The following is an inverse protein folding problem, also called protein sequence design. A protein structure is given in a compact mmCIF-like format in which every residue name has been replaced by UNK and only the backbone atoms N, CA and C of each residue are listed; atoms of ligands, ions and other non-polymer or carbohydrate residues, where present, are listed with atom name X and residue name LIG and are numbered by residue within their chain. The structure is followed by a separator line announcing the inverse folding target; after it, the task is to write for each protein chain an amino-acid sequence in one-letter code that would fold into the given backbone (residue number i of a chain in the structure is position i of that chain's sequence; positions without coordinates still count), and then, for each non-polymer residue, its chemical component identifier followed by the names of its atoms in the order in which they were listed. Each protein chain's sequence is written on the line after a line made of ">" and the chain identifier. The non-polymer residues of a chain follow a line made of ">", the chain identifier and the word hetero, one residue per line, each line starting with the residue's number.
data_IF_458608351770
#
_entry.id   IF_458608351770
#
_cell.length_a   1.000
_cell.length_b   1.000
_cell.length_c   1.000
_cell.angle_alpha   90.00
_cell.angle_beta   90.00
_cell.angle_gamma   90.00
#
_symmetry.space_group_name_H-M   'P 1'
#
loop_
_entity.id
_entity.type
_entity.pdbx_description
1 polymer ?
#
# COMPACT_ATOMS: atom_id res chain seq x y z
N UNK A 1 10.13 -1.75 -11.22
CA UNK A 1 9.98 -1.95 -10.34
C UNK A 1 11.08 -2.64 -9.61
N UNK A 2 10.98 -3.03 -8.29
CA UNK A 2 11.65 -3.67 -7.62
C UNK A 2 11.08 -4.75 -6.55
N UNK A 3 11.19 -5.96 -6.93
CA UNK A 3 10.41 -6.99 -6.36
C UNK A 3 10.94 -7.48 -4.95
N UNK A 4 10.34 -7.60 -3.73
CA UNK A 4 10.83 -7.71 -2.29
C UNK A 4 11.51 -8.98 -2.81
N UNK A 5 12.07 -10.07 -3.45
CA UNK A 5 13.06 -10.91 -3.23
C UNK A 5 14.46 -11.00 -3.72
N UNK A 6 14.16 -9.60 -4.73
CA UNK A 6 15.32 -8.71 -5.21
C UNK A 6 15.87 -7.69 -4.27
N UNK A 7 15.25 -7.52 -3.00
CA UNK A 7 15.61 -6.39 -1.90
C UNK A 7 17.03 -7.02 -1.54
N UNK A 8 17.65 -5.82 -0.69
CA UNK A 8 18.58 -6.31 0.21
C UNK A 8 17.25 -6.55 1.81
N UNK A 9 17.93 -7.10 2.53
CA UNK A 9 17.27 -6.85 4.16
C UNK A 9 16.87 -5.54 4.33
N UNK A 10 18.21 -4.57 4.28
CA UNK A 10 17.51 -3.29 4.82
C UNK A 10 16.98 -2.31 3.88
N UNK A 11 16.80 -2.74 2.70
CA UNK A 11 15.47 -2.80 1.41
C UNK A 11 14.08 -3.21 1.81
N UNK A 12 14.20 -4.31 1.87
CA UNK A 12 12.85 -4.61 2.20
C UNK A 12 12.36 -4.01 4.32
N UNK A 13 13.32 -4.00 4.95
CA UNK A 13 13.05 -3.15 5.97
C UNK A 13 12.47 -1.32 5.64
N UNK A 14 12.93 -1.06 4.78
CA UNK A 14 12.48 0.02 4.64
C UNK A 14 11.39 -0.03 3.71
N UNK A 15 11.04 -0.61 2.91
CA UNK A 15 9.52 -1.30 2.57
C UNK A 15 8.32 -1.47 3.83
N UNK A 16 9.11 -2.11 4.68
CA UNK A 16 7.91 -2.59 5.79
C UNK A 16 7.43 -0.85 6.62
N UNK A 17 8.84 -0.04 6.84
CA UNK A 17 8.68 1.18 7.20
C UNK A 17 7.64 1.66 7.01
N UNK A 18 7.80 2.29 5.41
CA UNK A 18 7.02 2.73 4.24
C UNK A 18 5.54 2.18 4.40
N UNK A 19 5.45 1.13 4.48
CA UNK A 19 3.49 0.36 4.65
C UNK A 19 3.36 0.67 5.90
N UNK A 20 3.99 0.97 6.98
CA UNK A 20 3.68 1.48 8.36
C UNK A 20 2.98 2.80 8.16
N UNK A 21 3.81 3.69 7.48
CA UNK A 21 3.45 5.40 7.15
C UNK A 21 1.85 5.29 7.11
N UNK A 22 1.43 4.49 5.82
CA UNK A 22 0.14 4.30 6.07
C UNK A 22 -1.01 3.74 6.74
N UNK A 23 -0.46 2.83 7.43
CA UNK A 23 -1.46 2.36 8.55
C UNK A 23 -1.61 2.45 9.55
N UNK A 24 -0.37 3.64 9.84
CA UNK A 24 -0.47 4.17 11.05
C UNK A 24 -1.42 5.86 11.38
N UNK A 25 -1.98 6.44 9.69
CA UNK A 25 -2.69 7.32 10.06
C UNK A 25 -3.98 6.59 10.21
N UNK A 26 -4.35 5.43 9.77
CA UNK A 26 -6.08 5.34 10.11
C UNK A 26 -6.56 5.36 11.62
N UNK A 27 -7.72 4.99 11.44
CA UNK A 27 -8.42 4.93 13.05
C UNK A 27 -7.59 3.36 13.53
N UNK A 28 -7.40 3.69 15.00
CA UNK A 28 -6.41 3.03 15.61
C UNK A 28 -7.04 1.12 15.46
N UNK A 29 -8.24 1.06 15.55
CA UNK A 29 -8.70 -0.54 15.60
C UNK A 29 -8.85 -0.61 13.94
N UNK A 30 -8.77 0.27 12.76
CA UNK A 30 -8.46 -0.40 11.43
C UNK A 30 -7.23 -0.54 11.59
N UNK A 31 -6.45 0.22 12.01
CA UNK A 31 -4.70 0.18 11.54
C UNK A 31 -4.19 -1.13 12.38
N UNK A 32 -4.80 -1.63 13.30
CA UNK A 32 -4.63 -3.03 14.31
C UNK A 32 -4.78 -4.21 13.03
N UNK A 33 -5.92 -4.23 12.68
CA UNK A 33 -6.42 -5.08 11.69
C UNK A 33 -5.81 -5.30 10.63
N UNK A 34 -5.53 -4.16 9.50
CA UNK A 34 -4.70 -3.91 8.71
C UNK A 34 -3.39 -4.69 9.28
N UNK A 35 -2.73 -4.10 10.05
CA UNK A 35 -1.08 -4.78 10.45
C UNK A 35 -1.06 -5.77 10.38
N UNK A 36 -2.52 -6.45 10.92
CA UNK A 36 -2.43 -7.97 11.51
C UNK A 36 -2.73 -8.45 10.16
N UNK A 37 -2.95 -8.01 9.26
CA UNK A 37 -3.18 -8.70 7.49
C UNK A 37 -1.54 -8.17 6.70
N UNK A 38 -1.17 -7.34 6.70
CA UNK A 38 -0.24 -7.28 6.31
C UNK A 38 1.22 -8.06 7.05
N UNK A 39 1.08 -8.47 8.47
CA UNK A 39 2.15 -9.30 9.12
C UNK A 39 1.70 -10.47 8.66
N UNK A 40 0.79 -10.81 7.81
CA UNK A 40 0.58 -12.33 7.21
C UNK A 40 0.86 -11.95 5.84
N UNK A 41 1.58 -10.74 5.04
CA UNK A 41 1.70 -10.73 3.85
C UNK A 41 3.49 -10.77 3.81
N UNK A 42 3.49 -11.69 2.34
CA UNK A 42 4.88 -12.09 2.12
C UNK A 42 5.80 -11.17 1.17
N UNK A 43 6.68 -10.34 1.95
CA UNK A 43 6.62 -9.32 1.21
C UNK A 43 8.06 -9.28 0.28
N UNK A 44 8.28 -10.65 0.64
CA UNK A 44 9.63 -10.83 -0.72
C UNK A 44 8.80 -10.99 -2.26
N UNK A 45 6.96 -10.76 -2.55
CA UNK A 45 6.16 -11.48 -3.56
C UNK A 45 5.79 -9.49 -3.38
N UNK A 46 5.88 -8.72 -2.89
CA UNK A 46 5.46 -7.62 -2.80
C UNK A 46 6.49 -6.47 -3.68
N UNK A 47 6.08 -5.53 -4.94
CA UNK A 47 6.54 -4.63 -6.09
C UNK A 47 6.35 -3.19 -5.16
N UNK A 48 7.77 -2.44 -5.40
CA UNK A 48 7.69 -1.28 -5.18
C UNK A 48 8.36 -0.67 -6.72
N UNK A 49 7.52 0.56 -7.08
CA UNK A 49 7.87 0.85 -7.84
C UNK A 49 7.82 2.67 -7.65
N UNK A 50 8.75 3.33 -8.27
CA UNK A 50 8.33 5.07 -8.42
C UNK A 50 8.62 5.31 -9.90
N UNK A 51 8.13 6.23 -10.42
CA UNK A 51 7.86 7.22 -11.25
C UNK A 51 8.28 8.85 -11.36
N UNK A 52 9.26 9.70 -11.61
CA UNK A 52 9.46 10.71 -11.93
C UNK A 52 10.78 11.12 -11.14
N UNK A 53 11.07 11.77 -10.67
CA UNK A 53 12.48 12.46 -10.35
C UNK A 53 12.69 12.31 -8.66
N UNK A 54 14.11 11.75 -8.68
CA UNK A 54 14.88 11.65 -7.81
C UNK A 54 15.50 13.28 -6.98
N UNK A 55 15.22 14.16 -7.23
CA UNK A 55 16.02 15.32 -6.02
C UNK A 55 14.38 15.66 -5.65
N UNK A 56 14.71 16.42 -4.59
CA UNK A 56 13.66 16.48 -3.57
C UNK A 56 12.79 17.84 -3.98
N UNK A 57 11.79 18.20 -4.14
CA UNK A 57 10.55 18.94 -4.39
C UNK A 57 10.55 18.83 -5.65
N UNK A 58 10.75 17.80 -6.34
CA UNK A 58 10.17 17.55 -7.45
C UNK A 58 9.03 16.38 -7.76
N UNK A 59 8.20 16.61 -8.85
CA UNK A 59 7.22 15.58 -8.99
C UNK A 59 7.74 14.29 -9.10
N UNK A 60 6.94 13.37 -8.55
CA UNK A 60 7.24 12.02 -8.14
C UNK A 60 5.98 10.96 -7.61
N UNK A 61 6.29 10.12 -7.90
CA UNK A 61 5.09 8.84 -7.34
C UNK A 61 6.04 7.64 -6.79
N UNK A 62 4.93 6.71 -6.06
CA UNK A 62 5.60 5.56 -6.25
C UNK A 62 4.40 4.90 -5.39
N UNK A 63 4.52 3.31 -5.28
CA UNK A 63 3.44 2.56 -5.49
C UNK A 63 4.42 1.21 -4.36
N UNK A 64 3.42 0.56 -3.50
CA UNK A 64 4.09 -0.23 -2.75
C UNK A 64 2.74 -1.03 -3.49
N UNK A 65 2.46 -2.73 -3.96
CA UNK A 65 1.76 -3.52 -4.05
C UNK A 65 2.16 -5.19 -3.36
N UNK A 66 1.47 -5.11 -2.05
CA UNK A 66 1.43 -6.53 -2.05
C UNK A 66 0.00 -7.40 -2.62
N UNK A 67 -0.07 -8.61 -1.64
CA UNK A 67 -0.92 -9.81 -2.34
C UNK A 67 -2.31 -9.24 -1.98
N UNK A 68 -2.16 -8.40 -0.87
CA UNK A 68 -4.04 -8.03 -0.32
C UNK A 68 -3.92 -6.63 -0.12
N UNK A 69 -2.98 -5.58 -0.55
CA UNK A 69 -2.76 -4.38 -0.76
C UNK A 69 -2.15 -3.48 -1.59
N UNK A 70 -2.95 -2.15 -1.85
CA UNK A 70 -2.08 -1.38 -2.95
C UNK A 70 -1.68 0.20 -1.71
N UNK A 71 -0.46 0.38 -1.83
CA UNK A 71 -0.11 1.82 -0.92
C UNK A 71 0.45 2.47 -2.05
N UNK A 72 -0.25 3.80 -2.30
CA UNK A 72 -0.11 4.70 -3.31
C UNK A 72 0.67 5.89 -3.03
N UNK A 73 1.32 6.58 -3.55
CA UNK A 73 1.76 8.05 -3.73
C UNK A 73 2.22 8.41 -4.67
N UNK A 74 1.42 10.14 -4.58
CA UNK A 74 1.55 11.00 -6.39
C UNK A 74 1.76 12.11 -5.67
N UNK A 75 3.02 12.80 -5.90
CA UNK A 75 3.20 14.49 -5.95
C UNK A 75 3.05 15.02 -7.09
N UNK A 76 2.63 14.67 -8.11
CA UNK A 76 3.13 15.41 -9.33
C UNK A 76 2.62 17.05 -9.83
N UNK A 77 1.22 17.17 -9.19
CA UNK A 77 0.18 18.16 -9.11
C UNK A 77 1.27 19.74 -8.67
N UNK A 78 0.45 20.64 -8.93
CA UNK A 78 0.82 22.52 -8.24
C UNK A 78 2.43 22.33 -8.38
N UNK A 79 3.40 21.86 -8.87
CA UNK A 79 4.61 21.91 -8.73
C UNK A 79 5.56 20.66 -7.91
N UNK A 80 4.86 19.67 -7.55
CA UNK A 80 4.80 18.74 -6.63
C UNK A 80 4.67 19.50 -5.07
N UNK A 81 3.70 20.03 -5.31
CA UNK A 81 3.18 20.31 -3.81
C UNK A 81 1.82 20.19 -3.30
N UNK A 82 1.46 19.36 -3.67
CA UNK A 82 -0.03 18.99 -4.22
C UNK A 82 0.05 17.11 -3.50
N UNK A 83 -0.06 16.60 -2.14
CA UNK A 83 0.16 14.94 -2.22
C UNK A 83 -1.00 14.28 -2.27
N UNK A 84 -1.03 13.49 -3.11
CA UNK A 84 -2.31 12.49 -2.79
C UNK A 84 -1.44 11.34 -2.16
N UNK A 85 -2.15 10.87 -0.83
CA UNK A 85 -1.87 9.48 -0.75
C UNK A 85 -2.91 8.33 -0.47
N UNK A 86 -2.49 6.98 -1.28
CA UNK A 86 -3.93 6.05 -1.09
C UNK A 86 -3.71 4.67 -0.16
N UNK A 87 -4.17 4.34 0.40
CA UNK A 87 -4.30 2.57 1.04
C UNK A 87 -5.36 1.97 0.48
N UNK A 88 -5.35 1.06 -0.09
CA UNK A 88 -6.50 0.18 -0.68
C UNK A 88 -6.34 -1.40 -0.70
N UNK A 89 -7.27 -1.83 0.06
CA UNK A 89 -7.54 -3.24 0.50
C UNK A 89 -7.99 -3.86 -0.69
N UNK A 90 -7.22 -5.10 -1.40
CA UNK A 90 -7.43 -5.50 -2.64
C UNK A 90 -8.41 -6.77 -2.31
N UNK A 91 -8.82 -7.19 -1.22
CA UNK A 91 -9.29 -8.47 -0.38
C UNK A 91 -11.02 -7.60 -0.60
N UNK A 92 -11.03 -6.63 -0.08
CA UNK A 92 -12.43 -6.13 -0.36
C UNK A 92 -12.83 -4.66 -0.97
N UNK A 93 -12.22 -4.38 -1.86
CA UNK A 93 -12.36 -3.36 -2.85
C UNK A 93 -13.69 -3.93 -3.38
N UNK A 94 -14.08 -2.42 -2.91
CA UNK A 94 -15.81 -2.03 -3.31
C UNK A 94 -16.85 -3.02 -2.72
N UNK A 95 -16.50 -3.12 -1.82
CA UNK A 95 -17.63 -4.49 -1.22
C UNK A 95 -17.29 -5.86 -1.24
N UNK A 96 -16.59 -6.08 -2.20
CA UNK A 96 -16.79 -7.30 -2.66
C UNK A 96 -17.47 -8.99 -1.78
N UNK A 97 -16.53 -8.30 -0.35
CA UNK A 97 -17.13 -9.72 0.14
C UNK A 97 -18.54 -9.50 0.93
N UNK A 98 -19.04 -7.79 1.43
CA UNK A 98 -20.58 -7.77 1.42
C UNK A 98 -21.24 -8.27 0.83
N UNK A 99 -21.81 -8.26 -0.70
CA UNK A 99 -21.56 -9.02 -1.86
C UNK A 99 -21.83 -10.58 -2.10
N UNK A 100 -20.81 -10.96 -1.78
CA UNK A 100 -20.28 -12.06 -1.58
C UNK A 100 -21.37 -13.13 -0.57
N UNK A 101 -21.32 -12.65 0.74
CA UNK A 101 -21.85 -13.24 1.69
C UNK A 101 -23.24 -12.80 1.94
N UNK A 102 -24.03 -11.59 1.41
CA UNK A 102 -25.05 -11.57 0.47
C UNK A 102 -26.05 -12.87 0.03
N UNK A 103 -24.81 -13.25 -0.80
CA UNK A 103 -25.55 -14.18 -1.94
C UNK A 103 -25.21 -15.82 -1.58
N UNK A 104 -24.14 -15.92 -0.42
CA UNK A 104 -24.17 -16.86 0.83
C UNK A 104 -25.34 -17.18 1.85
N UNK A 105 -25.87 -16.43 1.99
CA UNK A 105 -27.05 -16.25 3.17
C UNK A 105 -28.26 -15.93 2.61
N UNK A 106 -28.49 -15.42 1.50
CA UNK A 106 -29.93 -14.81 1.22
C UNK A 106 -30.67 -16.09 -0.41
N UNK A 107 -29.82 -17.26 -0.32
CA UNK A 107 -30.08 -18.26 -1.78
C UNK A 107 -29.46 -19.44 -1.64
#
# INVERSE_FOLDING_TARGET
>A
GIVGQDMTAAQRQTLEALIHVYISRMPEAVAEAEMGRVRNTDLTKSCFVWAGSTDPGKGHYYRVQGDCFVAEYDNTQNDANHIHAVWRDLQDDFGQQMLRDHYRTSH
#
